data_IF_909528493509
#
_entry.id   IF_909528493509
#
_cell.length_a   1.000
_cell.length_b   1.000
_cell.length_c   1.000
_cell.angle_alpha   90.00
_cell.angle_beta   90.00
_cell.angle_gamma   90.00
#
_symmetry.space_group_name_H-M   'P 1'
#
loop_
_entity.id
_entity.type
_entity.pdbx_description
1 polymer ?
#
# COMPACT_ATOMS: atom_id res chain seq x y z
N UNK A 1 0.67 -9.79 -1.20
CA UNK A 1 1.58 -8.78 -1.06
C UNK A 1 3.05 -8.46 -1.74
N UNK A 2 3.62 -9.23 -1.77
CA UNK A 2 4.89 -9.84 -2.24
C UNK A 2 4.66 -9.28 -3.49
N UNK A 3 3.85 -10.48 -4.39
CA UNK A 3 3.35 -10.86 -5.86
C UNK A 3 3.06 -9.78 -6.58
N UNK A 4 2.50 -9.34 -5.94
CA UNK A 4 1.36 -7.82 -6.29
C UNK A 4 2.55 -6.69 -6.89
N UNK A 5 3.28 -6.59 -5.73
CA UNK A 5 4.52 -5.44 -5.76
C UNK A 5 5.30 -6.04 -6.74
N UNK A 6 5.92 -7.31 -7.08
CA UNK A 6 6.41 -7.85 -7.90
C UNK A 6 6.00 -7.69 -9.58
N UNK A 7 4.65 -7.73 -9.62
CA UNK A 7 4.07 -7.80 -10.83
C UNK A 7 3.88 -6.55 -11.61
N UNK A 8 3.32 -5.16 -10.36
CA UNK A 8 3.21 -4.00 -10.74
C UNK A 8 4.47 -3.39 -11.44
N UNK A 9 5.52 -3.95 -11.17
CA UNK A 9 6.55 -2.84 -12.16
C UNK A 9 7.35 -1.59 -11.56
N UNK A 10 6.16 -1.35 -10.63
CA UNK A 10 6.68 0.35 -10.01
C UNK A 10 7.67 -0.36 -8.94
N UNK A 11 8.85 0.78 -8.83
CA UNK A 11 9.41 0.87 -7.53
C UNK A 11 9.05 0.85 -6.49
N UNK A 12 8.96 0.10 -4.67
CA UNK A 12 8.88 0.49 -3.85
C UNK A 12 9.72 0.21 -2.45
N UNK A 13 8.97 1.05 -1.70
CA UNK A 13 9.81 0.59 -0.13
C UNK A 13 8.48 -0.23 0.78
N UNK A 14 8.91 -1.29 0.96
CA UNK A 14 7.93 -2.26 1.39
C UNK A 14 8.54 -2.39 3.37
N UNK A 15 7.59 -2.01 4.12
CA UNK A 15 7.50 -2.46 5.51
C UNK A 15 7.23 -3.85 5.81
N UNK A 16 7.91 -4.34 6.66
CA UNK A 16 7.20 -5.70 7.00
C UNK A 16 7.74 -5.40 8.28
N UNK A 17 6.85 -6.43 9.58
CA UNK A 17 6.85 -6.40 10.90
C UNK A 17 7.70 -7.58 11.11
N UNK A 18 8.59 -7.49 12.20
CA UNK A 18 9.89 -8.79 12.80
C UNK A 18 8.71 -9.33 13.24
N UNK A 19 8.87 -10.65 12.79
CA UNK A 19 8.00 -12.01 13.02
C UNK A 19 7.51 -13.34 12.35
N UNK A 20 7.66 -12.35 10.81
CA UNK A 20 6.32 -12.88 9.50
C UNK A 20 7.60 -13.29 8.31
N UNK A 21 9.15 -13.48 8.72
CA UNK A 21 9.94 -13.96 7.65
C UNK A 21 9.49 -14.59 6.36
N UNK A 22 8.54 -15.71 6.82
CA UNK A 22 7.87 -16.72 5.73
C UNK A 22 6.87 -15.89 4.85
N UNK A 23 6.80 -14.68 5.24
CA UNK A 23 6.00 -14.07 3.89
C UNK A 23 6.79 -13.70 2.66
N UNK A 24 7.69 -13.19 2.44
CA UNK A 24 8.85 -13.04 1.74
C UNK A 24 9.33 -14.08 1.40
N UNK A 25 8.50 -14.25 -0.39
CA UNK A 25 9.34 -15.73 -1.22
C UNK A 25 10.42 -16.20 -1.12
N UNK A 26 11.39 -16.99 -1.20
CA UNK A 26 12.51 -17.47 -1.41
C UNK A 26 13.18 -16.59 -3.22
N UNK A 27 13.90 -15.93 -2.72
CA UNK A 27 14.94 -15.34 -4.11
C UNK A 27 14.15 -13.94 -4.37
N UNK A 28 12.39 -13.80 -3.43
CA UNK A 28 12.55 -12.14 -3.62
C UNK A 28 12.96 -11.18 -4.10
N UNK A 29 14.31 -11.03 -3.22
CA UNK A 29 14.87 -9.71 -3.15
C UNK A 29 16.02 -9.37 -4.18
N UNK A 30 16.16 -11.22 -4.61
CA UNK A 30 16.88 -10.84 -5.85
C UNK A 30 15.61 -10.14 -6.84
N UNK A 31 14.44 -10.97 -7.51
CA UNK A 31 13.68 -10.54 -8.37
C UNK A 31 13.56 -9.01 -8.30
N UNK A 32 13.40 -7.98 -7.28
CA UNK A 32 12.83 -7.02 -7.09
C UNK A 32 14.48 -5.49 -6.71
N UNK A 33 15.28 -6.39 -6.73
CA UNK A 33 16.97 -5.48 -7.17
C UNK A 33 16.57 -4.99 -7.93
N UNK A 34 17.67 -3.63 -7.65
CA UNK A 34 17.57 -2.00 -8.10
C UNK A 34 15.68 -1.44 -8.44
N UNK A 35 14.70 -1.71 -8.13
CA UNK A 35 13.52 -1.63 -7.91
C UNK A 35 12.88 -1.49 -6.25
N UNK A 36 12.64 -2.53 -6.10
CA UNK A 36 12.11 -2.77 -4.56
C UNK A 36 13.39 -2.95 -3.58
N UNK A 37 12.78 -2.34 -2.12
CA UNK A 37 13.58 -2.39 -1.04
C UNK A 37 12.29 -3.28 0.32
N UNK A 38 13.03 -3.97 1.11
CA UNK A 38 12.02 -4.54 1.89
C UNK A 38 12.64 -4.21 3.02
N UNK A 39 12.01 -3.67 4.67
CA UNK A 39 12.19 -3.49 5.62
C UNK A 39 12.22 -4.12 6.74
N UNK A 40 12.83 -4.57 7.40
CA UNK A 40 12.07 -5.73 8.32
C UNK A 40 11.72 -4.90 9.90
N UNK A 41 12.44 -4.44 10.50
CA UNK A 41 12.03 -3.37 11.58
C UNK A 41 11.08 -2.20 11.50
N UNK A 42 12.35 -1.28 11.68
CA UNK A 42 11.88 -0.14 11.46
C UNK A 42 11.76 0.86 10.56
N UNK A 43 11.06 1.57 9.75
CA UNK A 43 11.36 3.05 8.92
C UNK A 43 10.82 4.40 9.24
N UNK A 44 12.34 5.12 8.82
CA UNK A 44 11.26 6.38 8.97
C UNK A 44 10.60 6.79 8.29
N UNK A 45 9.02 6.22 8.66
CA UNK A 45 8.02 6.53 8.10
C UNK A 45 7.75 7.92 7.40
N UNK A 46 7.90 9.15 8.30
CA UNK A 46 7.57 10.62 7.78
C UNK A 46 8.80 10.80 7.06
N UNK A 47 9.81 10.77 7.03
CA UNK A 47 11.01 11.30 5.90
C UNK A 47 10.73 10.30 4.98
N UNK A 48 10.88 8.89 4.91
CA UNK A 48 10.16 8.57 3.47
C UNK A 48 8.99 9.04 2.71
N UNK A 49 8.17 9.16 3.42
CA UNK A 49 6.77 10.19 2.87
C UNK A 49 6.80 11.43 1.75
N UNK A 50 7.49 12.11 2.91
CA UNK A 50 7.92 13.67 2.49
C UNK A 50 9.13 13.63 1.40
N UNK A 51 9.11 12.06 0.97
CA UNK A 51 10.97 11.97 -0.04
C UNK A 51 9.96 12.69 -1.23
N UNK A 52 10.48 13.65 -2.13
CA UNK A 52 10.03 13.54 -3.98
C UNK A 52 10.29 12.44 -4.83
N UNK A 53 10.74 11.37 -4.55
CA UNK A 53 10.50 10.11 -4.81
C UNK A 53 9.46 9.56 -4.46
N UNK A 54 9.14 9.48 -3.65
CA UNK A 54 7.73 8.98 -3.45
C UNK A 54 6.30 9.43 -3.64
N UNK A 55 5.50 8.48 -5.09
CA UNK A 55 4.71 8.73 -6.09
C UNK A 55 3.08 8.63 -5.03
N UNK A 56 3.31 8.00 -3.69
CA UNK A 56 1.93 7.46 -3.49
C UNK A 56 2.08 6.51 -2.15
N UNK A 57 1.26 5.90 -1.80
CA UNK A 57 1.55 5.44 0.03
C UNK A 57 -0.03 3.88 0.23
N UNK A 58 0.58 2.54 0.45
CA UNK A 58 -0.52 1.84 0.16
C UNK A 58 -0.15 1.73 2.16
N UNK A 59 -1.75 1.48 2.55
CA UNK A 59 -2.06 2.13 3.91
C UNK A 59 -3.57 1.05 4.12
N UNK A 60 -3.79 0.85 5.49
CA UNK A 60 -4.77 -0.05 6.05
C UNK A 60 -5.99 1.07 6.19
N UNK A 61 -5.85 2.93 6.19
CA UNK A 61 -7.25 3.37 6.17
C UNK A 61 -6.98 3.91 7.98
N UNK A 62 -6.19 3.34 8.76
CA UNK A 62 -6.22 3.88 10.27
C UNK A 62 -6.07 5.78 9.89
N UNK A 63 -6.82 5.89 10.61
CA UNK A 63 -6.50 7.68 11.03
C UNK A 63 -5.10 8.58 10.92
N UNK A 64 -4.38 7.84 11.96
CA UNK A 64 -2.68 8.32 11.52
C UNK A 64 -2.10 8.30 10.54
N UNK A 65 -2.31 7.48 10.10
CA UNK A 65 -1.50 7.29 8.42
C UNK A 65 -2.40 7.53 7.35
N UNK A 66 -3.69 7.68 7.19
CA UNK A 66 -4.21 8.97 6.70
C UNK A 66 -3.90 10.23 6.45
N UNK A 67 -4.14 10.55 8.02
CA UNK A 67 -3.47 12.21 7.74
C UNK A 67 -1.93 12.17 7.26
N UNK A 68 -1.11 10.98 7.65
CA UNK A 68 0.44 11.35 7.53
C UNK A 68 0.55 11.21 5.89
N UNK A 69 -0.72 10.30 4.92
CA UNK A 69 -0.91 10.62 3.68
C UNK A 69 -1.11 11.87 3.27
N UNK A 70 -2.23 12.10 3.83
CA UNK A 70 -2.49 13.39 3.67
C UNK A 70 -1.76 14.44 3.82
N UNK A 71 -0.92 14.73 4.48
CA UNK A 71 -0.18 16.34 5.05
C UNK A 71 1.11 15.73 4.01
N UNK A 72 1.44 14.51 3.39
CA UNK A 72 2.78 14.46 2.86
C UNK A 72 2.02 14.83 1.27
N UNK A 73 0.53 15.10 0.99
CA UNK A 73 0.36 14.82 -0.45
C UNK A 73 0.25 13.91 -1.28
N UNK A 74 0.15 12.75 -0.79
CA UNK A 74 0.05 11.38 -1.61
C UNK A 74 -1.15 10.82 -2.10
N UNK A 75 -1.22 10.36 -2.63
CA UNK A 75 -2.49 9.34 -3.22
C UNK A 75 -2.59 8.16 -2.63
N UNK A 76 -3.24 7.65 -2.17
CA UNK A 76 -3.23 6.17 -1.57
C UNK A 76 -4.16 5.50 -2.31
N UNK A 77 -3.18 3.90 -1.97
CA UNK A 77 -3.85 2.33 -2.21
C UNK A 77 -4.62 2.22 -0.81
N UNK A 78 -5.85 2.40 -1.06
CA UNK A 78 -6.66 2.12 0.48
C UNK A 78 -6.64 0.11 1.11
N UNK A 79 -6.59 -0.06 2.37
CA UNK A 79 -6.33 -1.51 2.27
C UNK A 79 -7.26 -1.71 4.18
N UNK A 80 -8.69 -1.23 3.72
CA UNK A 80 -9.02 -1.04 5.02
C UNK A 80 -9.33 -3.16 5.69
N UNK A 81 -8.83 -2.77 7.21
CA UNK A 81 -8.98 -4.22 7.52
C UNK A 81 -9.98 -4.56 8.85
N UNK A 82 -10.22 -3.66 9.48
CA UNK A 82 -11.04 -3.31 10.85
C UNK A 82 -11.47 -1.52 11.80
N UNK A 83 -11.86 -1.90 12.34
CA UNK A 83 -12.26 -0.69 13.27
C UNK A 83 -13.39 0.58 12.29
N UNK A 84 -12.60 1.76 12.33
CA UNK A 84 -13.18 2.69 11.54
C UNK A 84 -12.60 2.80 10.16
N UNK A 85 -11.45 2.01 9.70
CA UNK A 85 -10.91 1.93 8.80
C UNK A 85 -11.65 2.12 7.45
N UNK A 86 -12.83 1.23 7.29
CA UNK A 86 -13.72 1.26 6.33
C UNK A 86 -14.26 2.56 6.04
N UNK A 87 -14.70 3.51 7.02
CA UNK A 87 -15.54 5.01 6.93
C UNK A 87 -14.12 5.66 6.68
N UNK A 88 -12.87 5.33 6.78
CA UNK A 88 -11.88 6.30 6.53
C UNK A 88 -11.92 5.83 4.90
N UNK A 89 -11.36 4.65 4.66
CA UNK A 89 -11.38 4.60 3.20
C UNK A 89 -12.62 5.10 2.33
N UNK A 90 -13.97 5.22 2.83
CA UNK A 90 -14.61 6.14 2.34
C UNK A 90 -14.34 7.73 2.17
N UNK A 91 -14.11 8.05 3.30
CA UNK A 91 -13.52 9.47 3.25
C UNK A 91 -12.46 9.85 2.13
N UNK A 92 -11.66 8.89 1.87
CA UNK A 92 -10.24 9.14 1.66
C UNK A 92 -10.58 8.79 -0.11
N UNK A 93 -11.56 8.04 -0.48
CA UNK A 93 -11.53 7.73 -1.69
C UNK A 93 -12.63 8.52 -2.33
N UNK A 94 -13.84 8.58 -1.85
CA UNK A 94 -15.09 9.45 -2.11
C UNK A 94 -15.47 10.12 -1.89
N UNK A 95 -14.80 11.27 -0.96
CA UNK A 95 -15.33 12.14 -0.97
C UNK A 95 -13.29 12.92 -1.08
N UNK A 96 -12.71 13.23 -0.87
CA UNK A 96 -11.29 13.83 -0.53
C UNK A 96 -10.44 13.64 -2.34
N UNK A 97 -10.86 12.01 -2.59
CA UNK A 97 -10.90 11.66 -4.02
C UNK A 97 -9.24 11.80 -3.99
N UNK A 98 -8.27 11.05 -2.63
CA UNK A 98 -6.79 10.89 -2.72
C UNK A 98 -6.97 9.44 -2.87
N UNK A 99 -7.74 8.43 -2.79
CA UNK A 99 -7.13 7.31 -2.68
C UNK A 99 -8.03 6.24 -3.80
N UNK A 100 -7.13 5.22 -4.29
CA UNK A 100 -7.92 4.09 -5.21
C UNK A 100 -8.12 2.46 -3.94
N UNK A 101 -9.06 2.28 -4.36
CA UNK A 101 -9.64 1.19 -3.15
C UNK A 101 -8.87 -0.53 -4.10
N UNK A 102 -8.18 -1.05 -2.84
CA UNK A 102 -8.01 -2.86 -3.47
C UNK A 102 -8.77 -3.76 -3.32
N UNK A 103 -9.72 -3.64 -3.02
CA UNK A 103 -10.85 -3.90 -2.80
C UNK A 103 -10.79 -5.21 -1.62
N UNK A 104 -10.27 -4.91 -0.45
CA UNK A 104 -11.00 -5.24 0.89
C UNK A 104 -12.11 -5.08 1.15
N UNK A 105 -12.97 -5.78 1.24
CA UNK A 105 -14.34 -5.88 1.73
C UNK A 105 -15.23 -6.49 3.30
N UNK A 106 -13.67 -7.18 4.00
CA UNK A 106 -14.52 -8.25 5.18
C UNK A 106 -13.49 -7.24 6.26
N UNK A 107 -14.61 -6.48 6.56
CA UNK A 107 -14.08 -6.59 7.92
C UNK A 107 -13.96 -7.80 9.43
N UNK A 108 -13.03 -7.75 9.81
CA UNK A 108 -12.13 -8.44 10.71
C UNK A 108 -11.15 -8.44 11.22
N UNK A 109 -11.07 -7.64 13.18
CA UNK A 109 -10.15 -8.13 13.94
C UNK A 109 -8.96 -8.78 13.54
N UNK A 110 -9.33 -10.30 13.58
CA UNK A 110 -7.98 -11.45 13.91
C UNK A 110 -7.34 -11.76 12.63
N UNK A 111 -6.89 -11.56 12.50
CA UNK A 111 -5.60 -11.79 11.21
C UNK A 111 -5.55 -12.90 10.41
N UNK A 112 -5.50 -13.94 10.92
CA UNK A 112 -5.79 -15.38 10.41
C UNK A 112 -6.88 -15.85 9.81
N UNK A 113 -8.21 -15.00 9.59
CA UNK A 113 -8.52 -15.66 9.61
C UNK A 113 -9.65 -14.42 8.25
N UNK A 114 -8.93 -13.23 8.17
CA UNK A 114 -8.85 -12.14 7.30
C UNK A 114 -8.72 -13.12 5.99
N UNK A 115 -9.32 -12.83 4.66
CA UNK A 115 -9.26 -13.26 3.32
C UNK A 115 -7.77 -12.82 2.59
N UNK A 116 -7.51 -13.45 2.14
CA UNK A 116 -6.20 -13.03 1.41
C UNK A 116 -6.75 -12.66 0.27
N UNK A 117 -5.75 -11.07 -0.12
CA UNK A 117 -6.16 -10.72 -1.56
C UNK A 117 -5.37 -11.29 -2.49
N UNK A 118 -5.84 -11.04 -3.31
CA UNK A 118 -5.08 -11.76 -4.65
C UNK A 118 -4.45 -10.54 -5.32
N UNK A 119 -2.78 -11.29 -5.71
CA UNK A 119 -1.74 -10.21 -6.25
C UNK A 119 -2.26 -9.34 -7.42
N UNK A 120 -2.95 -9.54 -8.15
CA UNK A 120 -4.10 -8.89 -9.50
C UNK A 120 -4.74 -8.03 -8.74
N UNK A 121 -5.29 -7.80 -7.95
CA UNK A 121 -5.62 -6.82 -6.90
C UNK A 121 -4.99 -5.60 -6.64
N UNK A 122 -3.68 -6.05 -6.11
CA UNK A 122 -2.86 -5.46 -5.73
C UNK A 122 -2.31 -4.57 -6.78
N UNK A 123 -1.94 -5.05 -7.52
CA UNK A 123 -1.14 -4.86 -8.94
C UNK A 123 -2.25 -3.47 -9.44
N UNK A 124 -2.88 -3.72 -9.76
CA UNK A 124 -3.95 -3.18 -10.38
C UNK A 124 -4.34 -2.04 -9.78
N UNK A 125 -4.37 -1.90 -8.54
CA UNK A 125 -4.47 -0.94 -7.47
C UNK A 125 -3.21 0.14 -7.47
N UNK A 126 -2.17 -0.57 -7.46
CA UNK A 126 -0.62 0.04 -7.70
C UNK A 126 -0.81 1.24 -8.49
N UNK A 127 -0.92 0.27 -9.92
CA UNK A 127 -0.71 0.44 -11.35
C UNK A 127 -2.03 2.17 -11.53
N UNK A 128 -3.05 1.95 -11.14
CA UNK A 128 -4.26 3.27 -10.98
C UNK A 128 -3.72 4.00 -10.60
N UNK A 129 -3.12 3.78 -9.39
CA UNK A 129 -2.45 5.18 -8.36
C UNK A 129 -1.44 5.75 -8.82
N UNK A 130 -0.45 5.52 -9.81
CA UNK A 130 0.97 5.55 -10.24
C UNK A 130 0.44 6.22 -11.84
N UNK A 131 -0.57 6.31 -11.97
CA UNK A 131 -0.68 6.69 -13.35
C UNK A 131 -0.41 5.81 -14.54
N UNK A 132 -1.01 4.76 -15.02
CA UNK A 132 -1.68 4.12 -15.96
C UNK A 132 -2.22 5.11 -16.94
N UNK A 133 -1.13 5.86 -17.48
CA UNK A 133 -1.22 6.94 -18.51
C UNK A 133 -2.79 7.49 -18.26
N UNK A 134 -3.02 8.08 -18.04
CA UNK A 134 -4.30 9.60 -18.61
C UNK A 134 -3.48 10.39 -18.67
N UNK A 135 -3.82 10.25 -20.64
CA UNK A 135 -3.38 11.22 -21.51
C UNK A 135 -3.60 12.80 -21.17
N UNK A 136 -3.54 14.16 -20.93
CA UNK A 136 -4.10 15.26 -21.51
C UNK A 136 -4.48 15.92 -20.15
N UNK A 137 -3.02 16.87 -19.87
CA UNK A 137 -3.29 18.69 -19.76
C UNK A 137 -3.88 19.04 -18.36
#
# INVERSE_FOLDING_TARGET
MALGLEVSKNSFIWVVRSGDNDWVPEGYEERIKGRGMVIREWAPQLLILNHIAVGGFVTHCGWNSSLEGICAGLPMVTWPLYAEQFYNEKLLVDVLKFGVEVGSKVYDFNPETRPILEATRIEAAIRNLMGGRRGGR
#
